data_IF_136196399914
#
_entry.id   IF_136196399914
#
_cell.length_a   1.000
_cell.length_b   1.000
_cell.length_c   1.000
_cell.angle_alpha   90.00
_cell.angle_beta   90.00
_cell.angle_gamma   90.00
#
_symmetry.space_group_name_H-M   'P 1'
#
loop_
_entity.id
_entity.type
_entity.pdbx_description
1 polymer ?
#
# COMPACT_ATOMS: atom_id res chain seq x y z
N UNK A 1 21.74 10.47 -3.03
CA UNK A 1 20.49 10.88 -3.08
C UNK A 1 19.89 11.58 -1.66
N UNK A 2 19.57 12.78 -2.21
CA UNK A 2 18.53 13.49 -1.24
C UNK A 2 17.96 12.40 -0.36
N UNK A 3 17.66 12.78 1.22
CA UNK A 3 16.86 12.18 2.35
C UNK A 3 14.97 12.03 0.83
N UNK A 4 14.59 13.74 1.34
CA UNK A 4 13.49 13.87 0.35
C UNK A 4 13.15 13.11 -1.10
N UNK A 5 14.22 12.92 -1.57
CA UNK A 5 14.14 11.93 -2.94
C UNK A 5 13.33 10.45 -2.71
N UNK A 6 14.37 9.91 -1.81
CA UNK A 6 14.13 8.44 -1.20
C UNK A 6 12.26 8.89 -1.14
N UNK A 7 12.14 9.55 -0.14
CA UNK A 7 10.71 9.84 0.70
C UNK A 7 9.89 10.06 -0.69
N UNK A 8 9.97 10.82 -1.20
CA UNK A 8 9.07 11.05 -2.54
C UNK A 8 8.89 10.10 -3.31
N UNK A 9 9.77 8.80 -3.80
CA UNK A 9 9.38 7.49 -4.39
C UNK A 9 8.49 7.10 -3.79
N UNK A 10 8.81 7.22 -2.38
CA UNK A 10 8.09 5.75 -1.16
C UNK A 10 6.90 6.31 -1.50
N UNK A 11 6.46 7.72 -1.07
CA UNK A 11 5.03 7.88 -1.17
C UNK A 11 4.27 7.43 -2.02
N UNK A 12 5.37 7.66 -3.66
CA UNK A 12 4.50 7.37 -4.77
C UNK A 12 4.31 5.85 -5.11
N UNK A 13 5.37 5.03 -4.34
CA UNK A 13 4.89 3.75 -4.35
C UNK A 13 3.87 3.52 -3.49
N UNK A 14 3.70 4.27 -2.73
CA UNK A 14 2.45 3.99 -1.34
C UNK A 14 1.51 4.24 -2.10
N UNK A 15 1.26 5.06 -2.58
CA UNK A 15 0.21 5.64 -3.36
C UNK A 15 -0.56 4.29 -5.18
N UNK A 16 0.72 4.06 -5.60
CA UNK A 16 0.62 3.22 -6.62
C UNK A 16 0.20 1.63 -5.80
N UNK A 17 0.21 1.31 -4.54
CA UNK A 17 0.17 -0.27 -4.32
C UNK A 17 -0.66 0.45 -3.38
N UNK A 18 -1.79 1.40 -3.56
CA UNK A 18 -2.55 1.69 -2.47
C UNK A 18 -3.91 1.29 -3.62
N UNK A 19 -3.68 1.60 -4.59
CA UNK A 19 -4.72 1.81 -5.80
C UNK A 19 -4.67 0.63 -6.87
N UNK A 20 -3.54 0.02 -7.22
CA UNK A 20 -3.44 -1.24 -7.74
C UNK A 20 -4.86 -2.45 -7.73
N UNK A 21 -5.00 -2.86 -6.55
CA UNK A 21 -5.92 -4.19 -6.37
C UNK A 21 -7.06 -3.47 -7.32
N UNK A 22 -7.61 -2.55 -7.02
CA UNK A 22 -8.96 -1.64 -7.37
C UNK A 22 -9.05 -1.59 -9.25
N UNK A 23 -7.74 -1.21 -9.47
CA UNK A 23 -7.13 -1.19 -11.32
C UNK A 23 -7.66 -2.38 -12.10
N UNK A 24 -6.99 -3.54 -11.29
CA UNK A 24 -6.24 -4.75 -12.03
C UNK A 24 -7.69 -5.89 -11.32
N UNK A 25 -7.94 -6.66 -12.84
CA UNK A 25 -8.75 -7.67 -12.65
C UNK A 25 -8.47 -9.09 -12.27
N UNK A 26 -6.70 -8.79 -12.42
CA UNK A 26 -6.13 -10.45 -11.82
C UNK A 26 -5.71 -10.39 -10.69
N UNK A 27 -6.18 -11.88 -10.11
CA UNK A 27 -5.86 -11.83 -8.65
C UNK A 27 -4.62 -11.77 -8.58
N UNK A 28 -3.90 -11.21 -7.34
CA UNK A 28 -2.75 -10.98 -6.98
C UNK A 28 -1.91 -10.01 -8.10
N UNK A 29 -2.45 -9.48 -8.84
CA UNK A 29 -1.28 -9.18 -10.26
C UNK A 29 -1.35 -10.33 -10.72
N UNK A 30 -1.31 -11.64 -10.78
CA UNK A 30 -0.69 -12.61 -11.51
C UNK A 30 -1.44 -13.94 -12.39
N UNK A 31 -2.74 -13.94 -11.64
CA UNK A 31 -3.61 -15.27 -11.83
C UNK A 31 -5.04 -14.31 -12.14
N UNK A 32 -5.62 -15.34 -13.34
CA UNK A 32 -6.53 -14.89 -14.25
C UNK A 32 -7.86 -15.41 -13.48
N UNK A 33 -8.80 -14.20 -13.02
CA UNK A 33 -9.61 -14.68 -11.87
C UNK A 33 -11.26 -14.19 -12.60
N UNK A 34 -12.00 -14.94 -12.65
CA UNK A 34 -13.37 -14.93 -13.91
C UNK A 34 -13.75 -14.09 -12.93
N UNK A 35 -13.95 -14.20 -11.30
CA UNK A 35 -15.21 -12.93 -10.52
C UNK A 35 -14.03 -12.77 -9.31
N UNK A 36 -13.80 -11.72 -9.61
CA UNK A 36 -13.15 -10.73 -8.65
C UNK A 36 -14.08 -10.31 -7.12
N UNK A 37 -14.24 -11.49 -6.45
CA UNK A 37 -15.28 -10.97 -4.97
C UNK A 37 -14.46 -9.57 -4.73
N UNK A 38 -15.27 -8.95 -3.43
CA UNK A 38 -14.70 -7.64 -2.90
C UNK A 38 -14.14 -7.89 -1.95
N UNK A 39 -13.92 -9.75 -1.34
CA UNK A 39 -13.62 -10.27 -0.22
C UNK A 39 -11.65 -10.54 -0.53
N UNK A 40 -11.76 -10.68 -1.86
CA UNK A 40 -10.52 -11.18 -2.78
C UNK A 40 -9.51 -9.56 -2.72
N UNK A 41 -10.24 -8.61 -3.19
CA UNK A 41 -10.00 -7.61 -3.37
C UNK A 41 -9.13 -6.72 -2.00
N UNK A 42 -10.24 -7.25 -0.75
CA UNK A 42 -9.55 -6.29 0.54
C UNK A 42 -8.38 -7.05 0.93
N UNK A 43 -8.24 -8.22 0.92
CA UNK A 43 -7.38 -9.09 0.91
C UNK A 43 -6.06 -9.02 0.53
N UNK A 44 -6.50 -8.69 -0.94
CA UNK A 44 -4.61 -8.13 -1.85
C UNK A 44 -4.23 -6.76 -1.33
N UNK A 45 -5.28 -6.18 -1.27
CA UNK A 45 -4.69 -4.70 -0.14
C UNK A 45 -4.51 -4.43 0.87
N UNK A 46 -4.89 -5.33 1.75
CA UNK A 46 -3.89 -6.26 3.17
C UNK A 46 -3.12 -6.35 2.69
N UNK A 47 -2.81 -7.18 1.62
CA UNK A 47 -1.07 -7.93 1.70
C UNK A 47 -0.39 -6.78 1.08
N UNK A 48 -0.77 -6.10 0.36
CA UNK A 48 -0.05 -4.54 -0.20
C UNK A 48 0.42 -3.58 1.29
N UNK A 49 -0.24 -3.40 1.40
CA UNK A 49 -0.18 -2.76 3.07
C UNK A 49 0.97 -3.24 3.62
N UNK A 50 0.92 -4.58 4.07
CA UNK A 50 2.29 -5.54 4.75
C UNK A 50 3.50 -5.25 3.75
N UNK A 51 3.19 -5.17 2.63
CA UNK A 51 4.32 -5.20 1.51
C UNK A 51 5.00 -3.60 1.64
N UNK A 52 4.09 -2.28 1.65
CA UNK A 52 4.11 -0.83 2.03
C UNK A 52 4.98 -1.04 3.40
N UNK A 53 4.53 -1.73 4.09
CA UNK A 53 4.89 -1.30 5.81
C UNK A 53 6.18 -1.77 5.64
N UNK A 54 6.39 -2.69 5.27
CA UNK A 54 7.80 -3.37 5.08
C UNK A 54 8.81 -2.82 4.63
N UNK A 55 8.32 -2.85 3.19
CA UNK A 55 9.55 -0.98 2.62
C UNK A 55 9.52 0.10 3.55
N UNK A 56 8.48 0.67 3.98
CA UNK A 56 8.99 1.58 4.70
C UNK A 56 9.94 1.10 5.46
N UNK A 57 9.66 0.50 6.97
CA UNK A 57 10.60 -0.02 7.75
C UNK A 57 12.07 -0.23 7.35
N UNK A 58 12.37 -1.35 6.21
CA UNK A 58 13.50 -1.19 5.55
C UNK A 58 14.27 -0.07 5.06
N UNK A 59 13.81 0.91 4.51
CA UNK A 59 14.02 2.17 4.31
C UNK A 59 14.46 3.26 5.43
N UNK A 60 14.15 2.80 6.62
CA UNK A 60 13.87 3.34 7.89
C UNK A 60 15.43 3.00 7.98
N UNK A 61 15.79 1.58 8.57
CA UNK A 61 16.49 1.34 8.55
C UNK A 61 18.00 1.46 7.72
N UNK A 62 17.41 1.34 6.58
CA UNK A 62 18.77 1.71 5.46
C UNK A 62 19.08 3.03 5.68
N UNK A 63 18.41 4.48 6.11
CA UNK A 63 19.13 5.32 5.82
C UNK A 63 19.34 5.98 7.47
N UNK A 64 18.75 5.83 8.36
CA UNK A 64 18.86 5.68 9.70
C UNK A 64 19.97 5.60 10.64
N UNK A 65 19.94 4.29 10.02
CA UNK A 65 20.76 2.80 10.70
C UNK A 65 20.25 2.05 11.91
N UNK A 66 19.42 2.72 12.36
CA UNK A 66 18.41 2.14 13.57
C UNK A 66 16.72 2.58 13.04
N UNK A 67 15.45 1.08 13.32
CA UNK A 67 14.33 1.48 14.03
C UNK A 67 14.13 1.88 14.57
N UNK A 68 13.17 3.30 14.94
CA UNK A 68 13.15 4.07 16.13
C UNK A 68 11.58 2.87 16.47
N UNK A 69 11.75 2.57 17.72
CA UNK A 69 10.45 1.78 18.57
C UNK A 69 9.35 2.76 18.28
N UNK A 70 8.34 2.22 17.04
CA UNK A 70 7.03 2.39 17.22
C UNK A 70 5.73 1.95 17.58
N UNK A 71 4.97 2.58 18.34
CA UNK A 71 4.32 2.04 18.68
C UNK A 71 2.81 1.32 18.47
N UNK A 72 2.11 0.94 18.58
CA UNK A 72 0.66 0.33 17.75
C UNK A 72 -0.10 1.16 17.28
N UNK A 73 -0.39 2.45 18.04
CA UNK A 73 -0.43 3.68 17.09
C UNK A 73 -0.29 3.98 15.41
N UNK A 74 1.45 3.96 15.04
CA UNK A 74 1.68 4.30 13.90
C UNK A 74 1.38 3.35 13.34
N UNK A 75 1.10 1.88 13.30
CA UNK A 75 1.09 0.85 12.77
C UNK A 75 -0.85 1.55 12.20
N UNK A 76 -1.51 1.69 12.96
CA UNK A 76 -2.71 1.82 13.29
C UNK A 76 -3.19 2.83 11.91
N UNK A 77 -2.37 4.50 12.14
CA UNK A 77 -2.28 5.48 11.49
C UNK A 77 -1.83 4.76 10.03
N UNK A 78 -1.09 4.17 9.79
CA UNK A 78 -0.63 4.07 8.67
C UNK A 78 -1.73 3.43 7.98
N UNK A 79 -2.02 2.11 8.42
CA UNK A 79 -3.22 1.59 7.56
C UNK A 79 -4.54 2.54 7.30
N UNK A 80 -4.73 3.53 8.29
CA UNK A 80 -5.76 4.41 8.42
C UNK A 80 -5.34 5.03 6.50
N UNK A 81 -3.90 5.64 6.79
CA UNK A 81 -3.69 6.77 5.50
C UNK A 81 -3.77 5.63 4.64
N UNK A 82 -3.11 4.32 4.28
CA UNK A 82 -3.54 3.73 3.14
C UNK A 82 -4.95 3.20 2.68
N UNK A 83 -5.50 3.37 3.60
CA UNK A 83 -7.23 3.01 3.46
C UNK A 83 -7.55 4.30 2.50
N UNK A 84 -7.01 5.41 2.80
CA UNK A 84 -7.56 6.77 2.52
C UNK A 84 -7.22 7.04 1.02
N UNK A 85 -6.16 6.35 1.14
CA UNK A 85 -5.13 6.60 -0.54
C UNK A 85 -6.07 5.75 -1.22
N UNK A 86 -5.97 4.44 -1.09
CA UNK A 86 -6.87 3.84 -1.95
C UNK A 86 -8.70 4.53 -2.57
N UNK A 87 -8.85 5.81 -2.03
CA UNK A 87 -10.30 5.52 -2.49
C UNK A 87 -10.61 6.31 -3.60
N UNK A 88 -9.16 6.63 -4.49
CA UNK A 88 -9.88 6.94 -6.23
C UNK A 88 -9.89 5.47 -6.75
N UNK A 89 -8.86 5.24 -6.12
CA UNK A 89 -9.05 3.22 -7.27
C UNK A 89 -10.62 2.64 -6.73
N UNK A 90 -11.11 2.88 -5.81
CA UNK A 90 -12.21 3.04 -5.13
C UNK A 90 -13.66 3.21 -5.85
N UNK A 91 -13.64 4.54 -6.31
CA UNK A 91 -14.07 5.00 -6.97
C UNK A 91 -14.62 4.98 -8.23
N UNK A 92 -13.13 4.81 -9.06
CA UNK A 92 -13.15 4.09 -10.38
C UNK A 92 -13.55 2.85 -10.62
N UNK A 93 -13.79 2.16 -9.62
CA UNK A 93 -14.01 0.87 -10.01
C UNK A 93 -15.73 0.18 -9.36
N UNK A 94 -16.22 1.66 -8.46
CA UNK A 94 -17.61 1.02 -8.05
C UNK A 94 -18.82 2.59 -8.27
N UNK A 95 -18.30 3.48 -9.08
CA UNK A 95 -19.12 4.53 -9.38
C UNK A 95 -18.91 4.98 -10.44
N UNK A 96 -19.04 3.77 -11.23
CA UNK A 96 -19.35 3.82 -12.72
C UNK A 96 -20.58 3.58 -13.42
#
# INVERSE_FOLDING_TARGET
MSLLFVQGIYLLILLGLANLPWFSQRCFLVLECPVKRVWVRLLEWLVLFFVALGLGLALEQRQMGARHAQDWEFFVVMLCLFMVAAFPGFIYRYIR
#
